data_IF_947534022271
#
_entry.id   IF_947534022271
#
_cell.length_a   1.000
_cell.length_b   1.000
_cell.length_c   1.000
_cell.angle_alpha   90.00
_cell.angle_beta   90.00
_cell.angle_gamma   90.00
#
_symmetry.space_group_name_H-M   'P 1'
#
loop_
_entity.id
_entity.type
_entity.pdbx_description
1 polymer ?
#
# COMPACT_ATOMS: atom_id res chain seq x y z
N UNK A 1 11.35 22.68 21.97
CA UNK A 1 11.26 22.08 21.11
C UNK A 1 10.22 21.76 20.79
N UNK A 2 9.91 21.90 19.34
CA UNK A 2 8.97 21.23 18.64
C UNK A 2 9.07 20.11 18.19
N UNK A 3 7.78 19.10 18.63
CA UNK A 3 7.94 17.88 17.85
C UNK A 3 7.67 18.07 16.63
N UNK A 4 8.79 16.45 16.50
CA UNK A 4 8.35 16.35 14.37
C UNK A 4 7.42 15.98 14.08
N UNK A 5 6.40 16.35 12.82
CA UNK A 5 5.42 15.98 12.75
C UNK A 5 5.60 14.64 12.20
N UNK A 6 4.72 13.70 12.31
CA UNK A 6 4.60 12.69 11.44
C UNK A 6 4.83 12.42 10.24
N UNK A 7 5.54 11.61 9.26
CA UNK A 7 5.61 11.16 8.18
C UNK A 7 4.04 10.90 7.41
N UNK A 8 3.62 11.70 6.42
CA UNK A 8 2.48 11.07 6.03
C UNK A 8 3.04 10.31 4.23
N UNK A 9 2.68 9.09 4.66
CA UNK A 9 3.30 8.10 3.19
C UNK A 9 1.58 7.74 2.49
N UNK A 10 1.70 8.16 1.25
CA UNK A 10 0.42 7.81 0.29
C UNK A 10 0.76 5.99 -0.56
N UNK A 11 0.37 5.34 -0.39
CA UNK A 11 0.71 3.97 -1.44
C UNK A 11 -0.49 4.10 -2.14
N UNK A 12 -0.13 4.03 -3.38
CA UNK A 12 -0.52 3.83 -4.64
C UNK A 12 -0.52 2.98 -5.42
N UNK A 13 -2.08 2.49 -6.25
CA UNK A 13 -1.94 1.45 -7.16
C UNK A 13 -3.28 1.82 -8.64
N UNK A 14 -3.85 0.79 -9.12
CA UNK A 14 -4.64 1.58 -10.60
C UNK A 14 -5.70 1.47 -9.21
N UNK A 15 -6.38 0.15 -8.33
CA UNK A 15 -7.73 -0.25 -7.93
C UNK A 15 -7.80 -0.01 -6.35
N UNK A 16 -6.68 0.47 -5.50
CA UNK A 16 -6.78 0.35 -4.84
C UNK A 16 -7.44 -0.87 -3.49
N UNK A 17 -7.25 -2.11 -4.13
CA UNK A 17 -7.39 -2.85 -4.06
C UNK A 17 -6.73 -4.28 -3.53
N UNK A 18 -5.95 -4.41 -3.78
CA UNK A 18 -4.64 -5.30 -3.40
C UNK A 18 -3.55 -4.52 -2.19
N UNK A 19 -2.61 -4.90 -3.98
CA UNK A 19 -1.25 -4.27 -3.30
C UNK A 19 -1.22 -2.90 -2.44
N UNK A 20 -1.95 -1.88 -2.88
CA UNK A 20 -2.28 -0.70 -1.86
C UNK A 20 -2.48 -0.62 -0.50
N UNK A 21 -3.77 -1.88 -0.54
CA UNK A 21 -4.52 -1.87 0.72
C UNK A 21 -3.21 -2.85 1.91
N UNK A 22 -2.80 -3.29 0.93
CA UNK A 22 -1.71 -4.58 2.01
C UNK A 22 -0.53 -3.63 2.42
N UNK A 23 0.00 -2.78 2.11
CA UNK A 23 0.76 -1.98 1.85
C UNK A 23 0.64 -1.39 3.19
N UNK A 24 -0.67 -0.46 3.05
CA UNK A 24 -1.42 0.50 4.23
C UNK A 24 -0.75 -0.54 5.46
N UNK A 25 -1.94 -1.51 5.74
CA UNK A 25 -1.75 -2.53 6.60
C UNK A 25 -0.51 -2.57 7.23
N UNK A 26 0.30 -3.22 6.71
CA UNK A 26 1.95 -3.53 6.62
C UNK A 26 2.48 -2.02 7.63
N UNK A 27 2.16 -1.27 6.55
CA UNK A 27 2.71 -0.30 7.07
C UNK A 27 1.97 0.58 8.76
N UNK A 28 0.92 0.62 8.68
CA UNK A 28 0.38 1.02 10.05
C UNK A 28 0.57 -0.01 11.00
N UNK A 29 1.14 -1.42 10.59
CA UNK A 29 1.65 -2.12 12.02
C UNK A 29 2.74 -2.21 12.20
N UNK A 30 3.81 -1.83 11.53
CA UNK A 30 4.81 -1.15 11.40
C UNK A 30 5.47 -0.14 12.23
N UNK A 31 4.77 1.06 11.69
CA UNK A 31 5.09 2.76 11.90
C UNK A 31 4.18 2.84 13.10
N UNK A 32 2.96 2.11 13.03
CA UNK A 32 2.27 2.99 14.42
C UNK A 32 1.93 4.26 14.34
N UNK A 33 1.97 5.12 15.17
CA UNK A 33 1.72 6.59 14.87
C UNK A 33 2.84 7.71 14.54
N UNK A 34 4.14 6.70 14.39
CA UNK A 34 5.27 7.86 13.66
C UNK A 34 4.72 7.89 12.44
N UNK A 35 3.74 7.50 11.36
CA UNK A 35 4.00 7.19 10.29
C UNK A 35 2.07 7.48 10.09
N UNK A 36 1.63 8.79 9.41
CA UNK A 36 0.35 8.60 9.03
C UNK A 36 -0.02 7.90 7.56
N UNK A 37 -0.35 7.31 7.19
CA UNK A 37 -0.82 6.29 6.15
C UNK A 37 -2.22 6.30 5.56
N UNK A 38 -1.59 6.36 4.25
CA UNK A 38 -3.17 5.83 3.62
C UNK A 38 -2.69 5.51 2.36
N UNK A 39 -3.78 4.90 1.78
CA UNK A 39 -3.70 4.54 0.42
C UNK A 39 -4.94 4.93 -0.70
N UNK A 40 -4.40 4.67 -1.74
CA UNK A 40 -5.49 5.44 -2.92
C UNK A 40 -5.35 4.74 -4.56
N UNK A 41 -6.63 4.95 -5.13
CA UNK A 41 -6.45 4.30 -6.47
C UNK A 41 -6.61 5.44 -7.67
N UNK A 42 -6.55 4.85 -9.23
CA UNK A 42 -6.73 5.57 -9.80
C UNK A 42 -8.34 5.55 -9.96
N UNK A 43 -8.99 4.22 -10.12
CA UNK A 43 -9.78 3.80 -9.80
C UNK A 43 -10.43 2.72 -8.95
N UNK A 44 -10.62 3.04 -8.31
CA UNK A 44 -10.90 2.42 -6.66
C UNK A 44 -12.42 1.31 -6.71
N UNK A 45 -12.20 0.58 -6.57
CA UNK A 45 -13.22 -0.83 -6.94
C UNK A 45 -13.62 -0.98 -4.99
N UNK A 46 -12.98 -2.62 -4.76
CA UNK A 46 -13.26 -2.66 -3.22
C UNK A 46 -11.81 -3.44 -2.65
N UNK A 47 -11.62 -3.73 -1.09
CA UNK A 47 -10.48 -4.27 -0.90
C UNK A 47 -10.93 -6.06 -1.55
N UNK A 48 -9.48 -6.39 -2.12
CA UNK A 48 -9.74 -7.99 -2.60
C UNK A 48 -9.85 -8.79 -1.49
N UNK A 49 -10.65 -9.93 -1.72
CA UNK A 49 -10.78 -10.86 -0.51
C UNK A 49 -9.63 -11.56 -0.11
N UNK A 50 -9.03 -11.83 -1.44
CA UNK A 50 -7.41 -12.11 -0.59
C UNK A 50 -6.29 -11.91 -0.27
N UNK A 51 -6.83 -10.17 -0.55
CA UNK A 51 -6.09 -9.77 0.37
C UNK A 51 -6.10 -9.71 1.69
N UNK A 52 -7.28 -9.55 1.96
CA UNK A 52 -7.68 -9.80 3.93
C UNK A 52 -7.34 -11.54 4.16
N UNK A 53 -7.55 -11.94 3.51
CA UNK A 53 -7.21 -13.41 3.88
C UNK A 53 -5.72 -13.73 4.55
N UNK A 54 -4.66 -13.17 3.50
CA UNK A 54 -3.10 -13.05 3.76
C UNK A 54 -2.83 -12.01 4.56
N UNK A 55 -3.44 -11.46 4.83
CA UNK A 55 -3.02 -10.03 6.00
C UNK A 55 -3.32 -10.27 7.19
N UNK A 56 -4.57 -11.26 7.36
CA UNK A 56 -5.66 -11.72 8.81
C UNK A 56 -3.84 -13.09 9.07
N UNK A 57 -3.05 -13.82 8.63
CA UNK A 57 -2.18 -14.01 8.63
C UNK A 57 -0.80 -13.77 8.99
N UNK A 58 -0.83 -12.76 8.99
CA UNK A 58 0.22 -11.70 9.74
C UNK A 58 -0.09 -10.84 10.16
N UNK A 59 -1.76 -11.23 11.07
CA UNK A 59 -2.42 -10.62 12.19
C UNK A 59 -2.76 -8.82 12.05
N UNK A 60 -3.01 -8.78 10.52
CA UNK A 60 -3.41 -7.73 10.35
C UNK A 60 -4.84 -7.73 9.06
N UNK A 61 -5.69 -7.00 10.43
CA UNK A 61 -6.94 -6.73 9.51
C UNK A 61 -7.09 -5.81 8.79
N UNK A 62 -7.90 -6.36 7.49
CA UNK A 62 -8.25 -4.89 6.47
C UNK A 62 -9.55 -5.27 6.49
N UNK A 63 -10.89 -5.89 7.13
CA UNK A 63 -12.10 -5.60 6.83
C UNK A 63 -12.67 -4.53 7.22
N UNK A 64 -12.17 -3.25 7.97
CA UNK A 64 -12.81 -1.91 8.46
C UNK A 64 -11.59 -1.32 7.34
N UNK A 65 -10.91 -1.44 6.20
CA UNK A 65 -10.38 -0.59 5.22
C UNK A 65 -11.53 -0.52 3.84
N UNK A 66 -11.08 0.27 3.45
CA UNK A 66 -12.08 0.89 1.96
C UNK A 66 -11.04 1.18 0.91
N UNK A 67 -11.81 1.00 -0.37
CA UNK A 67 -10.79 1.24 -1.40
C UNK A 67 -10.89 3.01 -1.82
N UNK A 68 -10.20 3.91 -2.29
CA UNK A 68 -10.49 5.17 -2.12
C UNK A 68 -9.88 5.52 -3.30
N UNK A 69 -10.31 6.30 -4.05
CA UNK A 69 -9.88 7.48 -4.97
C UNK A 69 -8.48 8.00 -4.60
N UNK A 70 -8.24 8.25 -5.58
CA UNK A 70 -6.27 9.42 -5.21
C UNK A 70 -6.84 10.68 -5.12
N UNK A 71 -7.95 11.31 -6.36
CA UNK A 71 -8.68 12.54 -5.78
C UNK A 71 -9.28 12.82 -4.39
N UNK A 72 -9.43 11.72 -3.48
CA UNK A 72 -10.06 11.95 -2.14
C UNK A 72 -8.76 12.50 -0.79
N UNK A 73 -7.56 12.18 -1.50
CA UNK A 73 -6.36 12.48 -1.07
C UNK A 73 -6.21 13.72 -0.55
N UNK A 74 -5.75 14.30 0.53
CA UNK A 74 -5.58 15.62 0.81
C UNK A 74 -4.21 15.68 0.45
N UNK A 75 -3.82 16.72 -0.32
CA UNK A 75 -1.86 16.49 -0.72
C UNK A 75 -1.11 17.15 0.63
N UNK A 76 -1.77 18.46 1.47
CA UNK A 76 -0.83 18.52 2.44
C UNK A 76 -0.71 17.66 3.41
N UNK A 77 -1.61 16.42 3.28
CA UNK A 77 -1.44 15.63 4.44
C UNK A 77 0.01 13.98 3.76
N UNK A 78 0.15 14.46 2.53
CA UNK A 78 1.10 13.51 1.84
C UNK A 78 2.64 13.87 2.00
N UNK A 79 3.46 13.16 2.54
CA UNK A 79 5.51 13.83 1.89
C UNK A 79 6.03 12.89 1.53
N UNK A 80 5.36 12.03 1.69
CA UNK A 80 5.93 10.72 0.19
C UNK A 80 4.90 9.77 0.19
N UNK A 81 5.22 9.25 -1.45
CA UNK A 81 4.35 9.10 -2.34
C UNK A 81 4.76 7.91 -3.18
N UNK A 82 4.25 6.20 -2.31
CA UNK A 82 4.99 4.90 -3.00
C UNK A 82 3.84 4.24 -3.94
N UNK A 83 3.96 4.06 -5.28
CA UNK A 83 3.95 3.43 -6.36
C UNK A 83 3.93 2.45 -6.22
N UNK A 84 2.92 1.36 -6.26
CA UNK A 84 3.35 -0.38 -6.75
C UNK A 84 2.82 -1.08 -8.06
N UNK A 85 2.42 -0.21 -8.51
CA UNK A 85 2.33 -0.36 -10.19
C UNK A 85 3.14 -0.86 -11.02
N UNK A 86 2.98 -2.44 -11.21
CA UNK A 86 4.19 -2.59 -11.83
C UNK A 86 3.62 -2.87 -13.71
N UNK A 87 3.32 -3.29 -14.39
CA UNK A 87 2.86 -3.20 -15.91
C UNK A 87 2.13 -2.33 -16.20
N UNK A 88 0.98 -1.69 -15.20
CA UNK A 88 -0.08 -1.02 -15.66
C UNK A 88 0.49 0.56 -15.61
N UNK A 89 -0.43 1.74 -16.21
CA UNK A 89 -0.24 3.03 -15.82
C UNK A 89 -0.74 3.29 -14.45
N UNK A 90 0.24 3.51 -13.45
CA UNK A 90 0.42 4.14 -12.37
C UNK A 90 -0.23 5.58 -12.23
N UNK A 91 -1.53 5.84 -10.93
CA UNK A 91 -1.93 7.27 -11.08
C UNK A 91 -0.80 8.39 -10.31
N UNK A 92 -0.88 9.31 -11.50
CA UNK A 92 -0.41 10.63 -10.77
C UNK A 92 -0.89 11.60 -9.52
N UNK A 93 -0.14 11.25 -8.72
CA UNK A 93 -0.34 12.32 -7.33
C UNK A 93 0.74 13.34 -7.50
N UNK A 94 -0.81 14.66 -7.43
CA UNK A 94 -0.18 16.18 -8.31
C UNK A 94 -0.09 16.91 -6.15
N UNK A 95 1.33 17.05 -6.52
CA UNK A 95 2.02 17.46 -4.70
C UNK A 95 3.45 17.44 -4.66
N UNK A 96 3.99 18.20 -3.64
CA UNK A 96 5.20 18.11 -3.31
C UNK A 96 6.08 17.56 -2.70
N UNK A 97 5.55 16.15 -2.97
CA UNK A 97 5.95 14.86 -1.96
C UNK A 97 7.08 14.25 -2.58
N UNK A 98 7.81 13.54 -2.12
CA UNK A 98 8.90 12.67 -2.61
C UNK A 98 8.08 11.48 -3.11
N UNK A 99 9.01 10.81 -4.45
CA UNK A 99 7.80 9.56 -5.14
C UNK A 99 9.24 8.43 -4.74
N UNK A 100 8.50 7.63 -4.69
CA UNK A 100 9.13 6.32 -4.60
C UNK A 100 8.43 4.87 -5.24
N UNK A 101 9.02 4.29 -6.22
CA UNK A 101 8.52 3.43 -7.01
C UNK A 101 8.49 1.70 -6.55
N UNK A 102 8.29 1.33 -5.93
CA UNK A 102 8.16 -0.50 -6.00
C UNK A 102 7.03 -1.20 -6.48
N UNK A 103 7.79 -1.49 -8.05
CA UNK A 103 6.99 -2.70 -8.60
C UNK A 103 6.73 -3.69 -8.33
N UNK A 104 5.34 -4.17 -7.69
CA UNK A 104 5.01 -5.05 -7.32
C UNK A 104 4.17 -5.16 -8.82
N UNK A 105 4.51 -6.84 -8.94
CA UNK A 105 3.57 -7.70 -9.84
C UNK A 105 1.85 -7.72 -8.93
N UNK A 106 0.77 -7.90 -9.95
CA UNK A 106 -0.35 -7.31 -9.73
C UNK A 106 -0.71 -8.91 -9.47
N UNK A 107 -1.01 -9.78 -7.85
CA UNK A 107 -1.25 -10.67 -7.89
C UNK A 107 -3.29 -11.06 -8.16
N UNK A 108 -3.78 -10.13 -8.45
CA UNK A 108 -5.05 -10.72 -8.63
C UNK A 108 -5.22 -11.00 -10.33
N UNK A 109 -6.21 -12.13 -10.52
CA UNK A 109 -6.43 -12.64 -11.37
C UNK A 109 -8.24 -12.38 -11.85
N UNK A 110 -9.06 -12.30 -12.72
CA UNK A 110 -10.12 -12.49 -13.37
C UNK A 110 -9.73 -13.70 -13.56
N UNK A 111 -9.02 -14.61 -14.12
CA UNK A 111 -9.30 -15.78 -14.39
C UNK A 111 -9.92 -17.08 -13.47
N UNK A 112 -10.71 -17.44 -13.99
CA UNK A 112 -11.78 -18.14 -12.85
C UNK A 112 -11.00 -19.83 -13.15
N UNK A 113 -10.35 -20.11 -13.72
CA UNK A 113 -9.34 -21.34 -13.86
C UNK A 113 -8.01 -21.31 -12.73
N UNK A 114 -7.80 -20.14 -12.21
CA UNK A 114 -6.89 -20.11 -11.54
C UNK A 114 -6.87 -20.50 -9.80
N UNK A 115 -6.63 -21.96 -9.59
CA UNK A 115 -6.86 -22.19 -8.45
C UNK A 115 -6.74 -21.61 -7.08
N UNK A 116 -7.60 -21.61 -6.09
CA UNK A 116 -7.57 -20.67 -4.97
C UNK A 116 -5.95 -20.62 -4.07
N UNK A 117 -5.21 -21.95 -4.15
CA UNK A 117 -4.36 -22.22 -3.25
C UNK A 117 -3.39 -21.37 -3.97
N UNK A 118 -3.45 -21.37 -5.71
CA UNK A 118 -2.64 -20.20 -6.44
C UNK A 118 -2.38 -19.15 -6.04
N UNK A 119 -4.09 -18.24 -5.80
CA UNK A 119 -4.30 -17.43 -5.90
C UNK A 119 -3.47 -16.54 -4.39
N UNK A 120 -4.21 -17.30 -2.89
CA UNK A 120 -3.32 -17.14 -2.10
C UNK A 120 -2.08 -16.71 -2.35
N UNK A 121 -1.07 -17.77 -2.59
CA UNK A 121 0.28 -17.94 -3.20
C UNK A 121 0.70 -16.58 -3.57
N UNK A 122 0.08 -16.42 -4.72
CA UNK A 122 0.17 -15.07 -5.68
C UNK A 122 0.53 -13.78 -4.58
N UNK A 123 -0.69 -13.62 -3.49
CA UNK A 123 -1.14 -12.75 -2.88
C UNK A 123 -0.20 -12.90 -1.42
N UNK A 124 0.05 -13.89 -1.06
CA UNK A 124 1.43 -13.86 -0.06
C UNK A 124 2.71 -13.36 -0.36
N UNK A 125 3.32 -13.80 -1.60
CA UNK A 125 4.10 -13.52 -2.48
C UNK A 125 4.22 -11.66 -2.45
N UNK A 126 3.39 -11.22 -3.05
CA UNK A 126 3.28 -10.06 -2.98
C UNK A 126 3.60 -9.03 -1.73
N UNK A 127 2.52 -10.04 -0.87
CA UNK A 127 2.62 -9.59 0.73
C UNK A 127 3.76 -9.31 1.34
N UNK A 128 4.65 -10.17 1.02
CA UNK A 128 6.16 -11.02 1.49
C UNK A 128 7.03 -9.51 0.91
N UNK A 129 6.80 -8.94 -0.48
CA UNK A 129 7.35 -8.50 -1.24
C UNK A 129 7.11 -6.99 -0.38
N UNK A 130 6.57 -6.65 -0.67
CA UNK A 130 6.01 -4.97 0.25
C UNK A 130 6.73 -5.15 1.24
N UNK A 131 6.18 -6.38 2.50
CA UNK A 131 6.89 -6.35 3.71
C UNK A 131 8.27 -5.77 3.65
N UNK A 132 9.32 -6.40 2.76
CA UNK A 132 11.13 -6.22 2.68
C UNK A 132 11.26 -4.56 2.43
N UNK A 133 10.10 -3.96 1.39
CA UNK A 133 10.30 -2.90 0.87
C UNK A 133 10.34 -1.87 2.24
N UNK A 134 9.25 -2.34 3.43
CA UNK A 134 8.67 -1.76 4.37
C UNK A 134 9.72 -1.67 5.23
N UNK A 135 10.58 -2.74 5.47
CA UNK A 135 11.70 -3.08 6.20
C UNK A 135 12.62 -1.80 5.65
N UNK A 136 13.20 -1.24 4.74
CA UNK A 136 14.13 -0.44 4.82
C UNK A 136 13.73 1.48 4.54
N UNK A 137 11.93 1.00 4.65
CA UNK A 137 11.48 2.23 4.24
C UNK A 137 12.24 3.56 5.50
N UNK A 138 12.27 3.13 6.50
CA UNK A 138 11.99 3.35 8.01
C UNK A 138 13.27 4.61 7.82
N UNK A 139 14.86 3.70 7.14
CA UNK A 139 16.37 4.89 7.00
C UNK A 139 15.84 5.85 5.90
N UNK A 140 15.09 5.79 4.84
CA UNK A 140 14.35 6.33 3.57
C UNK A 140 13.94 7.91 4.40
N UNK A 141 12.38 7.31 5.25
CA UNK A 141 12.23 8.25 6.06
C UNK A 141 12.52 9.31 6.97
N UNK A 142 13.51 8.92 7.65
CA UNK A 142 14.08 9.92 9.02
C UNK A 142 15.66 8.97 8.70
N UNK A 143 16.62 9.42 7.76
CA UNK A 143 17.86 8.73 7.83
C UNK A 143 18.79 9.23 8.63
N UNK A 144 18.85 10.58 9.29
CA UNK A 144 19.55 10.53 10.69
C UNK A 144 19.21 9.74 12.41
N UNK A 145 17.77 8.82 12.00
CA UNK A 145 17.33 8.62 13.28
C UNK A 145 18.11 7.52 13.79
#
# INVERSE_FOLDING_TARGET
MSAKQPHGVLFLCVANSARSQMAEGLARKMFGSRVAVQSAGSEPSQVNPYAIEVMREVGVDLTSHRSKSVQTIDPATVDTVITLCAEEVCPVFLGGARRIHWPIPDPASTDPSIPREEMLTRFRAARDRIQEHLEGLDAVLDPEA
#
